data_IF_977104093399
#
_entry.id   IF_977104093399
#
_cell.length_a   1.000
_cell.length_b   1.000
_cell.length_c   1.000
_cell.angle_alpha   90.00
_cell.angle_beta   90.00
_cell.angle_gamma   90.00
#
_symmetry.space_group_name_H-M   'P 1'
#
loop_
_entity.id
_entity.type
_entity.pdbx_description
1 polymer ?
#
# COMPACT_ATOMS: atom_id res chain seq x y z
N UNK A 1 -19.85 -13.93 18.46
CA UNK A 1 -18.53 -13.37 18.07
C UNK A 1 -19.31 -12.00 17.73
N UNK A 2 -18.12 -11.12 18.15
CA UNK A 2 -18.39 -9.49 17.32
C UNK A 2 -18.07 -9.44 16.25
N UNK A 3 -17.02 -9.80 15.86
CA UNK A 3 -16.32 -9.93 14.26
C UNK A 3 -16.91 -10.59 12.97
N UNK A 4 -17.97 -11.50 13.24
CA UNK A 4 -18.09 -12.21 12.43
C UNK A 4 -19.58 -11.88 12.00
N UNK A 5 -19.47 -11.82 10.66
CA UNK A 5 -20.59 -10.92 9.35
C UNK A 5 -20.09 -9.43 9.73
N UNK A 6 -19.38 -8.68 9.97
CA UNK A 6 -19.25 -7.51 10.19
C UNK A 6 -17.99 -6.68 9.25
N UNK A 7 -18.04 -5.74 9.15
CA UNK A 7 -16.85 -5.12 8.01
C UNK A 7 -15.68 -5.31 9.13
N UNK A 8 -15.40 -5.24 10.61
CA UNK A 8 -13.82 -6.06 10.83
C UNK A 8 -13.48 -6.97 10.37
N UNK A 9 -14.07 -7.81 9.82
CA UNK A 9 -13.21 -9.25 8.75
C UNK A 9 -12.94 -8.79 7.96
N UNK A 10 -13.45 -7.82 6.48
CA UNK A 10 -13.51 -6.99 5.72
C UNK A 10 -11.74 -6.27 5.99
N UNK A 11 -11.64 -5.64 7.47
CA UNK A 11 -10.35 -4.40 7.96
C UNK A 11 -9.36 -6.16 8.24
N UNK A 12 -9.64 -6.87 8.77
CA UNK A 12 -8.78 -7.73 8.80
C UNK A 12 -8.16 -8.41 7.55
N UNK A 13 -8.83 -8.69 6.95
CA UNK A 13 -8.20 -9.08 5.53
C UNK A 13 -7.37 -8.10 4.54
N UNK A 14 -8.25 -6.88 4.53
CA UNK A 14 -7.24 -5.90 3.97
C UNK A 14 -6.14 -5.36 4.87
N UNK A 15 -6.11 -5.05 6.12
CA UNK A 15 -4.40 -5.04 7.09
C UNK A 15 -3.52 -6.14 6.14
N UNK A 16 -3.90 -7.34 6.22
CA UNK A 16 -2.81 -8.21 5.47
C UNK A 16 -2.72 -8.24 4.13
N UNK A 17 -3.50 -8.37 3.17
CA UNK A 17 -3.77 -8.41 1.65
C UNK A 17 -3.21 -7.07 1.47
N UNK A 18 -3.24 -6.03 1.24
CA UNK A 18 -2.21 -4.48 1.29
C UNK A 18 -1.67 -4.18 2.38
N UNK A 19 -1.69 -4.80 3.94
CA UNK A 19 -0.52 -4.00 4.29
C UNK A 19 0.48 -4.97 4.73
N UNK A 20 0.36 -6.15 4.70
CA UNK A 20 1.91 -6.76 4.28
C UNK A 20 2.07 -7.28 3.10
N UNK A 21 1.02 -8.30 2.45
CA UNK A 21 1.29 -8.75 0.91
C UNK A 21 1.99 -7.38 -0.23
N UNK A 22 0.81 -6.75 -0.61
CA UNK A 22 0.69 -6.04 -0.79
C UNK A 22 2.08 -5.02 -0.96
N UNK A 23 3.16 -4.58 0.27
CA UNK A 23 4.20 -3.63 0.85
C UNK A 23 5.19 -4.70 0.54
N UNK A 24 5.48 -5.86 0.70
CA UNK A 24 6.26 -6.42 0.53
C UNK A 24 6.39 -6.83 -1.07
N UNK A 25 5.39 -6.91 -1.99
CA UNK A 25 5.23 -7.27 -3.43
C UNK A 25 5.84 -5.78 -4.11
N UNK A 26 5.47 -4.56 -4.04
CA UNK A 26 5.89 -3.42 -3.91
C UNK A 26 7.40 -3.10 -4.06
N UNK A 27 7.68 -3.51 -2.62
CA UNK A 27 9.05 -3.20 -2.58
C UNK A 27 10.13 -3.96 -3.27
N UNK A 28 9.75 -5.70 -3.68
CA UNK A 28 10.30 -6.76 -4.63
C UNK A 28 10.14 -6.28 -5.69
N UNK A 29 9.30 -5.76 -6.27
CA UNK A 29 9.06 -5.14 -8.04
C UNK A 29 10.01 -3.95 -7.82
N UNK A 30 10.26 -2.99 -7.51
CA UNK A 30 11.03 -1.68 -6.85
C UNK A 30 12.86 -2.36 -6.67
N UNK A 31 12.91 -3.53 -6.24
CA UNK A 31 14.18 -3.83 -6.72
C UNK A 31 14.50 -5.04 -7.92
N UNK A 32 13.61 -5.73 -8.29
CA UNK A 32 13.14 -6.95 -9.52
C UNK A 32 13.57 -5.80 -10.46
N UNK A 33 12.71 -5.02 -10.98
CA UNK A 33 12.59 -4.04 -12.21
C UNK A 33 14.15 -3.71 -12.37
N UNK A 34 14.69 -2.92 -12.03
CA UNK A 34 16.12 -2.31 -12.42
C UNK A 34 17.22 -3.39 -12.73
N UNK A 35 17.00 -4.21 -12.12
CA UNK A 35 17.93 -5.77 -11.87
C UNK A 35 17.70 -6.65 -13.14
N UNK A 36 16.45 -7.03 -13.95
CA UNK A 36 15.82 -7.56 -14.80
C UNK A 36 15.92 -6.78 -16.38
N UNK A 37 15.67 -5.21 -16.15
CA UNK A 37 16.16 -4.64 -17.01
C UNK A 37 17.49 -3.59 -17.52
N UNK A 38 18.36 -4.22 -16.31
CA UNK A 38 20.52 -3.61 -16.42
C UNK A 38 19.99 -2.29 -16.05
N UNK A 39 19.77 -1.67 -15.58
CA UNK A 39 19.61 -0.48 -15.10
C UNK A 39 20.13 -0.25 -13.68
N UNK A 40 20.75 0.76 -13.67
CA UNK A 40 21.30 1.51 -12.79
C UNK A 40 20.85 1.56 -11.63
N UNK A 41 19.82 2.38 -12.11
CA UNK A 41 18.53 2.61 -10.50
C UNK A 41 17.01 2.84 -11.27
N UNK A 42 16.29 2.85 -10.38
CA UNK A 42 14.85 3.24 -10.92
C UNK A 42 14.69 4.30 -11.47
N UNK A 43 13.81 5.10 -11.97
CA UNK A 43 13.55 6.76 -12.70
C UNK A 43 13.81 8.07 -11.56
N UNK A 44 12.75 7.33 -11.06
CA UNK A 44 12.72 8.61 -9.39
C UNK A 44 12.45 7.56 -8.20
N UNK A 45 13.50 7.77 -7.13
CA UNK A 45 13.20 7.52 -5.51
C UNK A 45 11.98 8.20 -5.00
N UNK A 46 12.10 9.74 -5.27
CA UNK A 46 10.58 10.39 -5.16
C UNK A 46 9.57 9.81 -4.83
N UNK A 47 9.45 9.18 -6.56
CA UNK A 47 8.25 8.55 -6.65
C UNK A 47 7.77 7.01 -5.65
N UNK A 48 8.87 6.76 -5.21
CA UNK A 48 8.75 5.77 -4.15
C UNK A 48 8.31 5.73 -3.02
N UNK A 49 9.20 7.09 -2.73
CA UNK A 49 8.46 7.98 -1.40
C UNK A 49 6.68 8.51 -1.54
N UNK A 50 6.72 8.58 -2.65
CA UNK A 50 5.19 8.98 -2.97
C UNK A 50 4.04 8.10 -2.94
N UNK A 51 4.85 7.05 -3.67
CA UNK A 51 3.89 5.94 -3.72
C UNK A 51 3.79 5.18 -2.17
N UNK A 52 5.36 5.10 -1.22
CA UNK A 52 4.64 4.34 -0.22
C UNK A 52 3.81 5.41 0.81
N UNK A 53 4.11 6.73 0.73
CA UNK A 53 2.89 7.50 1.88
C UNK A 53 1.71 7.82 1.69
N UNK A 54 1.34 7.30 0.49
CA UNK A 54 0.04 7.49 -0.39
C UNK A 54 -0.95 6.27 -0.14
N UNK A 55 -0.09 5.17 -0.14
CA UNK A 55 -0.70 3.71 -0.22
C UNK A 55 -0.54 3.10 1.65
N UNK A 56 0.34 4.29 2.27
CA UNK A 56 0.44 3.84 3.87
C UNK A 56 -0.51 4.72 4.53
N UNK A 57 -1.32 5.74 4.04
CA UNK A 57 -2.00 6.86 4.13
C UNK A 57 -3.63 6.07 3.90
N UNK A 58 -3.65 5.59 2.48
CA UNK A 58 -4.86 4.71 1.97
C UNK A 58 -5.06 3.41 3.08
N UNK A 59 -4.35 2.91 3.23
CA UNK A 59 -4.56 1.58 3.81
C UNK A 59 -4.79 2.02 5.50
N UNK A 60 -4.13 3.02 5.98
CA UNK A 60 -4.63 3.21 8.09
C UNK A 60 -6.26 3.82 7.15
N UNK A 61 -6.41 4.69 6.60
CA UNK A 61 -7.68 4.55 6.54
C UNK A 61 -9.00 3.70 6.51
N UNK A 62 -8.41 2.95 5.17
CA UNK A 62 -9.57 1.86 5.05
C UNK A 62 -9.53 1.07 6.28
N UNK A 63 -8.32 0.62 7.23
CA UNK A 63 -8.46 -0.06 8.65
C UNK A 63 -9.06 0.48 9.12
N UNK A 64 -8.62 1.91 9.45
CA UNK A 64 -9.74 2.78 10.44
C UNK A 64 -11.21 2.39 10.12
N UNK A 65 -11.52 2.87 9.01
CA UNK A 65 -13.09 2.90 9.10
C UNK A 65 -13.81 1.51 9.19
N UNK A 66 -12.84 0.24 8.72
CA UNK A 66 -13.32 -1.06 8.94
C UNK A 66 -13.70 -1.85 10.28
N UNK A 67 -12.48 -1.33 10.91
CA UNK A 67 -12.63 -1.36 12.70
C UNK A 67 -13.97 -0.41 13.37
N UNK A 68 -13.91 1.03 13.07
CA UNK A 68 -15.25 1.85 13.66
C UNK A 68 -16.73 0.69 12.90
N UNK A 69 -16.63 0.89 11.69
CA UNK A 69 -17.73 0.28 10.80
C UNK A 69 -18.41 -1.25 11.76
N UNK A 70 -17.04 -1.98 11.52
CA UNK A 70 -17.45 -3.53 12.09
C UNK A 70 -17.22 -3.62 13.50
N UNK A 71 -16.92 -2.71 14.91
CA UNK A 71 -17.41 -2.47 16.22
C UNK A 71 -19.24 -2.18 16.45
N UNK A 72 -19.11 -1.29 15.56
CA UNK A 72 -20.87 -0.55 15.56
C UNK A 72 -21.68 -1.48 15.08
N UNK A 73 -21.45 -2.26 13.92
CA UNK A 73 -22.44 -2.86 13.19
C UNK A 73 -22.42 -4.19 14.24
N UNK A 74 -21.70 -4.73 14.91
CA UNK A 74 -21.57 -6.09 15.96
C UNK A 74 -22.24 -5.65 17.10
N UNK A 75 -22.25 -4.33 17.58
CA UNK A 75 -22.70 -3.37 18.62
C UNK A 75 -24.07 -3.38 18.52
N UNK A 76 -24.75 -2.99 17.40
CA UNK A 76 -26.32 -2.43 17.16
C UNK A 76 -26.65 -3.75 17.31
N UNK A 77 -26.23 -4.75 16.24
CA UNK A 77 -26.90 -5.94 16.22
C UNK A 77 -27.17 -6.46 17.58
N UNK A 78 -26.37 -6.63 18.42
CA UNK A 78 -26.60 -7.07 19.89
C UNK A 78 -27.16 -6.03 21.00
N UNK A 79 -27.89 -5.01 20.37
CA UNK A 79 -28.19 -4.06 21.31
C UNK A 79 -29.62 -4.42 21.44
N UNK A 80 -30.30 -4.57 22.97
CA UNK A 80 -31.66 -4.61 23.26
C UNK A 80 -31.71 -3.82 24.29
N UNK A 81 -33.27 -3.28 24.25
CA UNK A 81 -33.69 -2.41 25.01
C UNK A 81 -34.12 -3.04 26.22
N UNK A 82 -34.60 -2.12 27.36
CA UNK A 82 -34.79 -2.75 28.81
C UNK A 82 -36.17 -3.62 28.67
N UNK A 83 -36.54 -3.71 27.88
CA UNK A 83 -38.12 -4.75 27.24
C UNK A 83 -37.81 -6.12 26.70
N UNK A 84 -36.14 -6.03 26.28
CA UNK A 84 -35.83 -7.60 25.63
C UNK A 84 -36.03 -7.42 23.99
N UNK A 85 -36.50 -6.12 23.58
CA UNK A 85 -36.92 -6.48 22.30
C UNK A 85 -35.24 -5.53 21.53
N UNK A 86 -34.90 -5.97 20.21
CA UNK A 86 -34.21 -5.46 19.60
C UNK A 86 -34.12 -3.78 19.22
N UNK A 87 -32.80 -3.38 19.65
CA UNK A 87 -33.18 -1.64 19.85
C UNK A 87 -32.80 -0.76 18.46
N UNK A 88 -32.18 -1.48 17.51
CA UNK A 88 -31.51 -1.39 16.31
C UNK A 88 -32.15 -2.09 14.95
N UNK A 89 -32.98 -1.45 14.36
CA UNK A 89 -33.21 -2.42 12.83
C UNK A 89 -32.15 -2.78 11.90
N UNK A 90 -32.09 -3.66 11.30
CA UNK A 90 -31.43 -3.59 10.13
C UNK A 90 -30.76 -2.48 9.10
N UNK A 91 -31.70 -2.20 9.04
CA UNK A 91 -31.57 -0.35 7.81
C UNK A 91 -30.72 0.24 8.46
N UNK A 92 -31.01 0.46 9.95
CA UNK A 92 -30.37 1.66 10.57
C UNK A 92 -28.94 1.50 10.74
N UNK A 93 -28.83 0.03 10.70
CA UNK A 93 -26.86 -0.23 10.91
C UNK A 93 -26.42 -0.18 9.69
N UNK A 94 -27.20 -0.13 8.43
CA UNK A 94 -26.64 -0.16 7.07
C UNK A 94 -26.87 1.57 6.72
N UNK A 95 -27.60 2.50 7.14
CA UNK A 95 -27.50 3.84 7.23
C UNK A 95 -26.23 4.17 7.78
N UNK A 96 -25.94 3.73 9.18
CA UNK A 96 -24.67 4.19 9.87
C UNK A 96 -23.72 4.22 9.42
N UNK A 97 -23.44 2.97 8.26
CA UNK A 97 -22.04 2.21 8.24
C UNK A 97 -21.54 3.07 6.63
N UNK A 98 -22.52 4.11 6.27
CA UNK A 98 -22.62 4.85 4.92
C UNK A 98 -21.06 5.63 4.94
N UNK A 99 -20.54 6.22 5.83
CA UNK A 99 -19.52 7.47 6.16
C UNK A 99 -18.17 6.32 5.98
N UNK A 100 -18.11 5.09 6.73
CA UNK A 100 -17.57 4.62 7.00
C UNK A 100 -16.60 3.89 5.19
N UNK A 101 -17.91 3.58 4.50
CA UNK A 101 -17.65 2.88 3.63
C UNK A 101 -17.50 4.38 2.50
N UNK A 102 -17.58 5.42 2.45
CA UNK A 102 -17.09 6.10 1.46
C UNK A 102 -15.39 6.53 1.82
N UNK A 103 -15.07 6.76 3.38
CA UNK A 103 -13.68 6.65 3.86
C UNK A 103 -13.57 5.27 3.43
N UNK A 104 -13.61 4.12 3.59
CA UNK A 104 -12.78 2.99 2.97
C UNK A 104 -12.72 3.05 1.07
N UNK A 105 -13.70 3.55 0.60
CA UNK A 105 -13.59 4.05 -0.65
C UNK A 105 -12.48 5.04 -1.49
N UNK A 106 -12.26 6.33 -0.34
CA UNK A 106 -10.92 6.61 -0.33
C UNK A 106 -9.95 6.58 -0.09
N UNK A 107 -9.87 5.39 0.66
CA UNK A 107 -8.93 5.33 1.11
C UNK A 107 -8.04 3.73 -0.17
N UNK A 108 -8.76 3.02 -0.40
CA UNK A 108 -8.35 2.21 -1.70
C UNK A 108 -8.53 3.24 -2.55
N UNK A 109 -9.26 3.87 -2.94
CA UNK A 109 -8.56 4.96 -4.64
C UNK A 109 -7.30 5.59 -4.32
N UNK A 110 -6.42 5.71 -2.82
CA UNK A 110 -5.43 6.36 -2.51
C UNK A 110 -4.22 5.24 -2.73
N UNK A 111 -4.82 3.75 -2.43
CA UNK A 111 -3.64 2.63 -2.86
C UNK A 111 -3.55 2.35 -3.59
N UNK A 112 -4.85 2.38 -4.92
CA UNK A 112 -4.53 2.63 -5.86
C UNK A 112 -4.19 3.48 -6.92
N UNK A 113 -3.96 4.34 -6.46
CA UNK A 113 -3.01 5.74 -6.83
C UNK A 113 -1.66 5.95 -6.67
N UNK A 114 -1.79 4.93 -5.65
CA UNK A 114 -0.14 4.73 -5.23
C UNK A 114 0.62 3.72 -6.35
N UNK A 115 0.13 2.59 -6.37
CA UNK A 115 -0.18 2.00 -7.56
C UNK A 115 0.31 2.39 -8.64
N UNK A 116 -0.50 3.43 -9.38
CA UNK A 116 -0.34 3.87 -10.43
C UNK A 116 0.86 4.39 -10.54
N UNK A 117 1.29 5.52 -9.31
CA UNK A 117 2.26 5.93 -9.25
C UNK A 117 3.43 5.14 -9.89
N UNK A 118 3.43 3.84 -8.96
CA UNK A 118 4.20 2.87 -9.00
C UNK A 118 4.64 2.69 -10.47
N UNK A 119 3.46 2.02 -11.01
CA UNK A 119 3.33 1.75 -12.49
C UNK A 119 4.40 2.42 -13.71
N UNK A 120 3.99 3.84 -13.12
CA UNK A 120 4.36 4.97 -14.62
C UNK A 120 5.80 5.10 -14.11
N UNK A 121 6.38 4.73 -12.92
CA UNK A 121 7.85 4.88 -12.19
C UNK A 121 8.37 3.48 -12.83
N UNK A 122 8.08 2.65 -12.89
CA UNK A 122 8.49 1.79 -13.73
C UNK A 122 8.53 1.41 -15.04
N UNK A 123 7.33 2.09 -15.86
CA UNK A 123 7.33 2.09 -17.00
C UNK A 123 8.00 2.84 -17.83
N UNK A 124 8.47 4.38 -17.11
CA UNK A 124 9.39 4.81 -17.05
C UNK A 124 10.98 4.60 -17.01
N UNK A 125 11.26 3.54 -16.11
CA UNK A 125 12.81 3.06 -15.46
C UNK A 125 12.76 2.46 -16.84
N UNK A 126 12.04 1.42 -17.33
CA UNK A 126 12.56 0.55 -18.38
C UNK A 126 12.40 1.25 -19.69
N UNK A 127 11.88 2.12 -19.86
CA UNK A 127 12.24 3.31 -21.36
C UNK A 127 13.16 4.31 -21.11
N UNK A 128 14.35 4.37 -20.22
CA UNK A 128 15.17 5.16 -19.76
C UNK A 128 16.27 4.16 -21.42
N UNK A 129 17.01 5.34 -22.20
CA UNK A 129 18.35 4.43 -22.21
C UNK A 129 19.07 3.90 -21.47
N UNK A 130 19.42 2.60 -21.41
CA UNK A 130 20.34 1.84 -20.98
C UNK A 130 21.71 3.06 -21.46
N UNK A 131 22.64 3.07 -19.83
CA UNK A 131 24.21 3.45 -19.91
C UNK A 131 24.81 1.95 -20.99
N UNK A 132 25.05 2.85 -22.00
CA UNK A 132 26.08 1.70 -22.24
C UNK A 132 27.22 1.90 -21.77
N UNK A 133 27.91 0.59 -21.19
CA UNK A 133 29.04 0.89 -19.78
C UNK A 133 30.10 1.62 -21.14
N UNK A 134 29.83 2.61 -20.64
CA UNK A 134 31.35 2.80 -20.72
C UNK A 134 32.67 2.24 -19.94
N UNK A 135 33.40 1.45 -20.94
CA UNK A 135 34.72 0.98 -20.48
C UNK A 135 35.85 1.71 -19.20
N UNK A 136 35.67 1.39 -18.01
CA UNK A 136 36.51 1.77 -17.35
C UNK A 136 37.74 2.07 -17.77
N UNK A 137 38.44 3.44 -18.24
CA UNK A 137 39.39 3.54 -18.81
C UNK A 137 40.51 2.88 -17.42
N UNK A 138 40.78 2.06 -17.95
CA UNK A 138 42.23 1.65 -17.03
C UNK A 138 43.10 2.36 -17.10
N UNK A 139 43.40 3.53 -15.54
CA UNK A 139 44.65 4.12 -15.60
C UNK A 139 45.24 3.60 -15.65
N UNK A 140 46.64 3.71 -16.37
CA UNK A 140 47.62 3.24 -16.14
C UNK A 140 48.46 3.25 -15.02
N UNK A 141 48.70 1.79 -14.45
CA UNK A 141 49.75 1.23 -13.49
C UNK A 141 50.25 2.59 -13.03
N UNK A 142 50.37 3.27 -11.70
CA UNK A 142 51.34 4.15 -11.63
C UNK A 142 52.83 3.36 -12.10
N UNK A 143 54.02 3.26 -12.47
CA UNK A 143 54.92 3.11 -12.38
C UNK A 143 55.92 3.12 -11.16
N UNK A 144 56.42 2.10 -10.10
CA UNK A 144 56.54 2.60 -8.88
C UNK A 144 58.71 2.58 -9.68
N UNK A 145 58.79 4.25 -9.68
CA UNK A 145 60.62 4.51 -9.87
C UNK A 145 61.12 3.63 -8.45
N UNK A 146 62.37 3.45 -9.11
CA UNK A 146 63.24 2.77 -7.90
C UNK A 146 63.92 3.57 -7.20
N UNK A 147 64.03 3.45 -6.18
CA UNK A 147 64.94 4.64 -4.90
C UNK A 147 66.12 4.45 -5.30
N UNK A 148 67.42 5.31 -5.66
CA UNK A 148 68.52 5.64 -5.63
C UNK A 148 69.09 6.10 -4.35
#
# INVERSE_FOLDING_TARGET
>A
SLSHYTDWTIGHVHSGALGWVGFISFGAVYCMVPWLWKKDRLYSMKLVDWHFWIATTGILLYIAAMWVSGIMEGLMWREYTADGFLANSFVETVSAKHIENVIRTIGGLMYLGGALIMSYNLWRTVRLPSAVATPVSQAPALAVAPAE
#
